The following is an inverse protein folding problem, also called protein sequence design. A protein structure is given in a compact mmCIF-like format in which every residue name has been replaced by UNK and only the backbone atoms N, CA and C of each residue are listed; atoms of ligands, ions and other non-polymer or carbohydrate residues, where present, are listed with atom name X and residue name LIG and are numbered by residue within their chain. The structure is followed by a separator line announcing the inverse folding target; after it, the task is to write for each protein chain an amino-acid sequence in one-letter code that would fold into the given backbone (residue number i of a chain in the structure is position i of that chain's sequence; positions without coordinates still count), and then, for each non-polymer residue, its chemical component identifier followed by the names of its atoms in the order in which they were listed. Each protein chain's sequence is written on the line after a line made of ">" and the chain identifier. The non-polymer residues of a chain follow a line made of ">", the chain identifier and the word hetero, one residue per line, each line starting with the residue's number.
data_IF_136928590525
#
_entry.id   IF_136928590525
#
_cell.length_a   1.000
_cell.length_b   1.000
_cell.length_c   1.000
_cell.angle_alpha   90.00
_cell.angle_beta   90.00
_cell.angle_gamma   90.00
#
_symmetry.space_group_name_H-M   'P 1'
#
loop_
_entity.id
_entity.type
_entity.pdbx_description
1 polymer ?
#
# COMPACT_ATOMS: atom_id res chain seq x y z
N UNK A 1 11.67 -8.43 -13.52
CA UNK A 1 10.25 -8.22 -13.78
C UNK A 1 9.60 -7.19 -12.91
N UNK A 2 9.18 -6.23 -13.26
CA UNK A 2 7.99 -5.78 -12.41
C UNK A 2 6.94 -5.59 -12.97
N UNK A 3 5.43 -5.63 -12.79
CA UNK A 3 4.13 -5.45 -13.23
C UNK A 3 3.73 -4.69 -11.86
N UNK A 4 2.82 -3.46 -12.58
CA UNK A 4 1.96 -3.19 -11.33
C UNK A 4 1.02 -3.65 -11.32
N UNK A 5 0.34 -3.34 -10.11
CA UNK A 5 -1.40 -4.03 -9.83
C UNK A 5 -2.51 -3.05 -9.96
N UNK A 6 -1.68 -1.68 -8.45
CA UNK A 6 -3.09 -0.31 -8.88
C UNK A 6 -2.06 0.27 -8.47
N UNK A 7 -2.09 1.97 -8.40
CA UNK A 7 -1.32 3.03 -8.09
C UNK A 7 -2.68 4.03 -7.50
N UNK A 8 -2.49 4.34 -6.55
CA UNK A 8 -3.59 5.38 -5.39
C UNK A 8 -2.94 6.56 -5.16
N UNK A 9 -2.68 7.50 -6.00
CA UNK A 9 -2.03 9.46 -5.48
C UNK A 9 -3.68 9.55 -4.60
N UNK A 10 -3.70 10.01 -3.74
CA UNK A 10 -4.45 10.40 -2.78
C UNK A 10 -4.31 11.92 -3.15
N UNK A 11 -5.53 12.50 -3.08
CA UNK A 11 -6.08 13.93 -3.53
C UNK A 11 -6.79 14.56 -2.28
N UNK A 12 -6.13 16.20 -1.73
CA UNK A 12 -6.38 16.61 -0.72
C UNK A 12 -8.12 16.54 -0.44
N UNK A 13 -8.68 16.01 -0.92
CA UNK A 13 -10.04 16.16 -0.58
C UNK A 13 -10.43 14.79 0.15
N UNK A 14 -9.73 13.63 -0.06
CA UNK A 14 -9.30 12.29 0.40
C UNK A 14 -8.75 12.27 1.78
N UNK A 15 -8.43 13.28 1.86
CA UNK A 15 -7.48 13.48 3.15
C UNK A 15 -9.19 13.14 4.54
N UNK A 16 -8.74 12.97 6.01
CA UNK A 16 -9.93 13.48 6.57
C UNK A 16 -9.67 14.24 7.45
N UNK A 17 -11.09 15.05 7.51
CA UNK A 17 -11.23 16.25 8.65
C UNK A 17 -10.01 16.01 9.70
N UNK A 18 -8.91 16.81 9.75
CA UNK A 18 -8.16 16.48 10.71
C UNK A 18 -7.28 18.42 11.11
N UNK A 19 -7.18 18.96 12.62
CA UNK A 19 -6.88 19.72 13.03
C UNK A 19 -5.04 19.63 12.74
N UNK A 20 -4.88 18.49 12.54
CA UNK A 20 -3.34 18.35 12.50
C UNK A 20 -3.17 18.09 10.92
N UNK A 21 -1.67 18.90 10.95
CA UNK A 21 -1.47 18.62 9.29
C UNK A 21 -0.88 17.06 8.29
N UNK A 22 -1.56 16.64 7.76
CA UNK A 22 -1.45 15.27 7.31
C UNK A 22 -1.36 15.09 5.92
N UNK A 23 -0.04 14.51 6.43
CA UNK A 23 1.09 14.64 4.56
C UNK A 23 0.25 13.74 3.45
N UNK A 24 0.06 14.53 2.38
CA UNK A 24 -0.50 13.76 1.32
C UNK A 24 0.37 12.69 0.59
N UNK A 25 -0.16 11.58 1.01
CA UNK A 25 0.17 10.13 0.44
C UNK A 25 -0.13 8.99 -0.45
N UNK A 26 0.50 8.76 -1.34
CA UNK A 26 0.13 7.96 -2.60
C UNK A 26 0.93 6.31 -2.19
N UNK A 27 0.09 5.59 -2.45
CA UNK A 27 0.21 4.44 -2.57
C UNK A 27 0.35 3.20 -3.36
N UNK A 28 0.97 2.52 -3.90
CA UNK A 28 1.12 1.31 -5.18
C UNK A 28 1.44 0.01 -4.64
N UNK A 29 0.86 -0.75 -5.33
CA UNK A 29 1.17 -2.20 -5.58
C UNK A 29 1.72 -2.81 -6.48
N UNK A 30 2.54 -3.53 -6.49
CA UNK A 30 3.37 -3.80 -7.41
C UNK A 30 3.61 -6.15 -7.15
N UNK A 31 4.14 -6.56 -8.42
CA UNK A 31 4.88 -7.50 -8.39
C UNK A 31 6.23 -7.56 -8.93
N UNK A 32 7.14 -8.12 -7.79
CA UNK A 32 8.69 -8.23 -9.01
C UNK A 32 8.86 -9.67 -8.14
N UNK A 33 10.22 -10.44 -9.05
CA UNK A 33 10.75 -11.59 -9.12
C UNK A 33 11.94 -11.26 -8.89
N UNK A 34 12.34 -9.90 -9.12
CA UNK A 34 13.63 -9.45 -9.03
C UNK A 34 14.51 -10.01 -7.99
N UNK A 35 15.04 -11.08 -7.43
CA UNK A 35 15.31 -11.34 -6.25
C UNK A 35 16.76 -12.44 -6.58
N UNK A 36 17.24 -12.50 -5.52
CA UNK A 36 18.11 -14.08 -6.11
C UNK A 36 17.60 -15.19 -5.73
N UNK A 37 16.30 -14.96 -5.01
CA UNK A 37 15.95 -17.02 -4.43
C UNK A 37 14.98 -16.84 -5.62
N UNK A 38 14.53 -16.29 -6.48
CA UNK A 38 13.53 -16.09 -7.97
C UNK A 38 12.12 -16.34 -7.14
N UNK A 39 11.70 -16.02 -6.23
CA UNK A 39 10.67 -16.22 -5.74
C UNK A 39 9.77 -14.65 -5.75
N UNK A 40 8.43 -14.92 -6.07
CA UNK A 40 8.01 -13.46 -6.66
C UNK A 40 7.47 -12.89 -5.04
N UNK A 41 7.44 -11.34 -4.90
CA UNK A 41 7.26 -10.63 -3.70
C UNK A 41 5.93 -9.34 -4.26
N UNK A 42 4.98 -9.31 -3.68
CA UNK A 42 4.27 -8.48 -3.77
C UNK A 42 5.19 -6.85 -3.19
N UNK A 43 5.07 -5.73 -3.90
CA UNK A 43 5.89 -4.62 -3.37
C UNK A 43 4.56 -3.36 -3.39
N UNK A 44 4.74 -2.91 -1.74
CA UNK A 44 4.26 -1.87 -1.28
C UNK A 44 4.91 -0.86 -1.12
N UNK A 45 4.76 -0.10 -2.14
CA UNK A 45 5.05 1.98 -1.72
C UNK A 45 4.23 2.63 -1.42
N UNK A 46 4.74 3.80 -0.60
CA UNK A 46 4.11 4.73 0.21
C UNK A 46 5.02 5.51 -0.02
N UNK A 47 4.59 6.69 -1.07
CA UNK A 47 5.10 7.98 -0.80
C UNK A 47 4.19 9.32 -0.65
N UNK A 48 5.40 9.81 -0.45
CA UNK A 48 4.67 11.53 -0.68
C UNK A 48 3.90 11.97 -1.86
N UNK A 49 2.94 12.67 -2.22
CA UNK A 49 2.37 12.96 -3.64
C UNK A 49 3.77 13.93 -3.61
N UNK A 50 4.20 14.06 -5.14
CA UNK A 50 4.85 15.39 -5.93
C UNK A 50 6.57 14.52 -5.58
N UNK A 51 6.30 13.64 -4.33
CA UNK A 51 8.00 13.26 -4.14
C UNK A 51 8.27 12.33 -4.76
N UNK A 52 8.08 11.81 -5.91
CA UNK A 52 8.46 10.65 -6.59
C UNK A 52 9.93 9.72 -5.93
N UNK A 53 9.98 8.97 -5.78
CA UNK A 53 10.86 8.04 -5.19
C UNK A 53 11.93 8.07 -4.11
N UNK A 54 11.22 9.41 -2.64
CA UNK A 54 11.71 9.63 -1.71
C UNK A 54 10.90 8.76 -1.24
N UNK A 55 9.84 7.99 -1.27
CA UNK A 55 9.05 6.90 -0.45
C UNK A 55 9.37 5.56 0.42
N UNK A 56 8.78 4.97 1.21
CA UNK A 56 9.05 3.85 1.74
C UNK A 56 8.44 2.55 0.32
N UNK A 57 9.46 1.24 0.89
CA UNK A 57 8.97 0.62 -0.11
C UNK A 57 8.81 -1.09 0.82
N UNK A 58 7.91 -1.63 0.76
CA UNK A 58 7.71 -2.88 1.36
C UNK A 58 8.27 -3.93 0.52
N UNK A 59 9.21 -4.91 0.80
CA UNK A 59 8.89 -6.21 -0.51
C UNK A 59 8.40 -7.15 0.60
N UNK A 60 7.11 -8.00 0.21
CA UNK A 60 6.88 -8.68 1.22
C UNK A 60 6.40 -10.52 0.51
N UNK A 61 7.01 -11.09 1.32
CA UNK A 61 6.82 -12.39 0.53
C UNK A 61 4.84 -12.72 0.74
N UNK A 62 4.49 -13.97 0.41
CA UNK A 62 3.23 -14.19 0.07
C UNK A 62 2.68 -14.18 1.49
N UNK A 63 3.29 -15.05 2.71
CA UNK A 63 3.01 -14.82 4.16
C UNK A 63 2.79 -13.41 4.54
N UNK A 64 3.20 -12.69 4.26
CA UNK A 64 3.75 -11.12 4.87
C UNK A 64 2.23 -10.48 4.42
N UNK A 65 2.46 -10.74 2.77
CA UNK A 65 1.68 -9.59 2.30
C UNK A 65 -0.23 -10.21 2.63
N UNK A 66 -0.21 -11.26 2.96
CA UNK A 66 -1.37 -12.31 3.52
C UNK A 66 -1.87 -11.92 4.70
N UNK A 67 -1.04 -11.04 5.86
CA UNK A 67 -0.91 -10.95 7.05
C UNK A 67 -1.34 -9.45 6.97
N UNK A 68 -0.84 -8.71 6.06
CA UNK A 68 -1.24 -7.29 5.77
C UNK A 68 -2.89 -7.01 5.29
N UNK A 69 -2.77 -7.95 4.23
CA UNK A 69 -4.33 -8.28 3.84
C UNK A 69 -5.40 -8.12 4.66
N UNK A 70 -5.10 -8.79 5.99
CA UNK A 70 -5.94 -9.59 6.65
C UNK A 70 -6.09 -8.74 7.83
N UNK A 71 -5.05 -7.71 7.96
CA UNK A 71 -5.35 -6.49 9.08
C UNK A 71 -5.95 -5.84 8.62
N UNK A 72 -5.53 -5.39 7.67
CA UNK A 72 -6.60 -4.15 6.96
C UNK A 72 -8.33 -4.82 6.61
N UNK A 73 -8.56 -5.66 6.73
CA UNK A 73 -9.71 -6.00 6.63
C UNK A 73 -10.42 -6.20 7.58
N UNK A 74 -9.29 -6.60 8.47
CA UNK A 74 -10.06 -6.44 9.90
C UNK A 74 -10.46 -5.12 10.60
N UNK A 75 -9.34 -4.01 9.85
CA UNK A 75 -9.40 -3.03 10.67
C UNK A 75 -10.76 -2.28 9.78
N UNK A 76 -10.73 -2.72 8.76
CA UNK A 76 -12.00 -1.94 8.02
C UNK A 76 -13.50 -2.51 8.82
N UNK A 77 -13.35 -3.78 8.98
CA UNK A 77 -14.89 -4.49 9.88
C UNK A 77 -15.02 -3.68 11.22
N UNK A 78 -13.83 -3.03 11.79
CA UNK A 78 -13.79 -2.28 13.26
C UNK A 78 -14.34 -1.38 12.80
N UNK A 79 -13.86 -0.23 11.84
CA UNK A 79 -14.31 0.88 11.43
C UNK A 79 -15.80 0.51 10.72
N UNK A 80 -16.56 -0.56 10.94
CA UNK A 80 -18.03 -1.09 10.62
C UNK A 80 -18.26 -1.13 8.95
N UNK A 81 -17.43 -1.06 8.37
CA UNK A 81 -17.27 -0.87 6.54
C UNK A 81 -17.48 -2.72 6.43
N UNK A 82 -17.92 -2.99 4.97
CA UNK A 82 -17.63 -4.19 4.47
C UNK A 82 -16.38 -4.35 3.80
N UNK A 83 -15.58 -5.39 4.20
CA UNK A 83 -14.39 -4.95 3.80
C UNK A 83 -13.79 -6.31 2.56
N UNK A 84 -15.30 -6.91 1.82
CA UNK A 84 -15.06 -7.80 0.86
C UNK A 84 -14.49 -8.74 0.89
N UNK A 85 -14.44 -10.03 0.00
CA UNK A 85 -14.34 -11.17 0.13
C UNK A 85 -12.67 -11.46 0.39
#
# INVERSE_FOLDING_TARGET
>A
MRRSIDDHPFTPDELPPSDDELQLLSWAVAISDDYDDAEPRVVLTVEEVGSAGEGLVMHLDGPQARRLRLALRDAMREIGLDPGE
#
